data_IF_190812970894
#
_entry.id   IF_190812970894
#
_cell.length_a   1.000
_cell.length_b   1.000
_cell.length_c   1.000
_cell.angle_alpha   90.00
_cell.angle_beta   90.00
_cell.angle_gamma   90.00
#
_symmetry.space_group_name_H-M   'P 1'
#
loop_
_entity.id
_entity.type
_entity.pdbx_description
1 polymer ?
#
# COMPACT_ATOMS: atom_id res chain seq x y z
N UNK A 1 6.81 -13.13 -16.90
CA UNK A 1 7.16 -11.62 -16.67
C UNK A 1 5.80 -10.88 -15.80
N UNK A 2 6.08 -9.97 -14.81
CA UNK A 2 4.73 -9.14 -14.35
C UNK A 2 4.73 -7.78 -15.08
N UNK A 3 4.02 -7.23 -15.18
CA UNK A 3 3.81 -5.89 -15.48
C UNK A 3 3.09 -5.45 -14.11
N UNK A 4 3.65 -3.97 -13.65
CA UNK A 4 2.89 -3.80 -12.36
C UNK A 4 2.58 -1.95 -12.80
N UNK A 5 1.28 -1.81 -12.59
CA UNK A 5 0.52 -0.61 -12.94
C UNK A 5 0.40 -0.05 -11.76
N UNK A 6 1.67 1.32 -11.87
CA UNK A 6 2.04 1.51 -10.53
C UNK A 6 1.97 3.29 -10.74
N UNK A 7 2.11 4.10 -9.12
CA UNK A 7 2.17 5.17 -8.88
C UNK A 7 3.06 5.05 -7.03
N UNK A 8 3.90 6.23 -7.22
CA UNK A 8 4.21 6.50 -5.67
C UNK A 8 3.23 6.87 -4.84
N UNK A 9 2.57 5.54 -4.77
CA UNK A 9 1.51 5.73 -3.36
C UNK A 9 1.99 4.69 -2.17
N UNK A 10 1.22 4.88 -0.72
CA UNK A 10 1.83 3.05 -0.06
C UNK A 10 1.09 2.00 -0.38
N UNK A 11 -0.11 2.27 -1.23
CA UNK A 11 -0.48 1.08 -2.01
C UNK A 11 0.22 0.46 -3.37
N UNK A 12 0.77 1.58 -4.03
CA UNK A 12 1.64 0.94 -5.04
C UNK A 12 2.93 0.71 -4.19
N UNK A 13 3.93 1.03 -2.99
CA UNK A 13 4.80 0.46 -2.68
C UNK A 13 4.73 -0.95 -1.95
N UNK A 14 3.48 -1.36 -1.23
CA UNK A 14 3.62 -2.72 -1.05
C UNK A 14 4.02 -3.74 -2.43
N UNK A 15 3.75 -3.35 -3.38
CA UNK A 15 3.95 -4.36 -4.65
C UNK A 15 5.43 -4.02 -5.00
N UNK A 16 5.68 -3.11 -5.19
CA UNK A 16 7.20 -2.77 -5.34
C UNK A 16 8.06 -3.57 -4.26
N UNK A 17 7.78 -3.31 -2.94
CA UNK A 17 8.72 -3.93 -1.84
C UNK A 17 8.61 -5.72 -2.04
N UNK A 18 7.50 -5.96 -2.59
CA UNK A 18 7.29 -7.42 -3.15
C UNK A 18 8.10 -7.94 -3.44
N UNK A 19 7.55 -7.38 -4.83
CA UNK A 19 8.87 -7.84 -6.21
C UNK A 19 10.41 -7.62 -5.73
N UNK A 20 10.52 -6.49 -5.04
CA UNK A 20 12.35 -6.40 -4.98
C UNK A 20 12.70 -7.35 -4.05
N UNK A 21 12.11 -8.04 -2.87
CA UNK A 21 12.13 -8.88 -1.71
C UNK A 21 12.30 -10.10 -2.45
N UNK A 22 11.44 -10.85 -3.38
CA UNK A 22 11.39 -11.98 -4.34
C UNK A 22 12.28 -11.75 -5.20
N UNK A 23 13.03 -10.71 -5.72
CA UNK A 23 13.81 -10.89 -7.35
C UNK A 23 13.38 -11.11 -7.90
N UNK A 24 11.66 -10.81 -8.34
CA UNK A 24 11.07 -11.11 -9.46
C UNK A 24 11.43 -9.99 -10.47
N UNK A 25 11.50 -10.42 -12.02
CA UNK A 25 11.44 -9.83 -13.04
C UNK A 25 10.12 -9.14 -13.01
N UNK A 26 10.51 -7.59 -13.09
CA UNK A 26 9.04 -6.64 -13.49
C UNK A 26 8.86 -5.40 -14.53
N UNK A 27 8.02 -4.95 -15.18
CA UNK A 27 7.84 -3.67 -15.85
C UNK A 27 6.66 -2.87 -15.37
N UNK A 28 7.53 -1.44 -14.57
CA UNK A 28 6.62 -0.61 -14.63
C UNK A 28 5.36 0.01 -15.62
N UNK A 29 4.45 -0.24 -15.41
CA UNK A 29 3.05 1.00 -16.33
C UNK A 29 3.06 2.07 -15.40
N UNK A 30 3.10 3.34 -15.42
CA UNK A 30 2.68 4.50 -14.80
C UNK A 30 1.42 4.88 -14.90
N UNK A 31 1.08 4.49 -14.11
CA UNK A 31 -0.77 5.36 -13.53
C UNK A 31 -0.79 6.59 -12.90
N UNK A 32 -0.49 8.10 -13.86
CA UNK A 32 -0.78 8.76 -13.44
C UNK A 32 -2.06 9.11 -12.87
N UNK A 33 -2.07 8.97 -11.38
CA UNK A 33 -3.47 8.80 -10.70
C UNK A 33 -3.78 10.50 -10.61
N UNK A 34 -2.55 11.54 -10.24
CA UNK A 34 -3.31 12.95 -10.71
C UNK A 34 -3.64 13.38 -12.02
N UNK A 35 -3.26 12.72 -13.03
CA UNK A 35 -3.63 13.00 -14.43
C UNK A 35 -4.48 12.33 -14.61
N UNK A 36 -5.46 11.27 -14.10
CA UNK A 36 -6.49 11.04 -14.51
C UNK A 36 -6.60 9.59 -14.99
N UNK A 37 -4.75 8.59 -15.88
CA UNK A 37 -4.67 8.04 -16.27
C UNK A 37 -5.37 6.42 -15.82
N UNK A 38 -5.75 6.87 -14.36
CA UNK A 38 -7.10 5.28 -14.04
C UNK A 38 -8.10 5.21 -14.22
N UNK A 39 -8.69 6.32 -14.91
CA UNK A 39 -9.81 6.06 -16.00
C UNK A 39 -9.58 5.94 -17.39
N UNK A 40 -8.58 5.73 -18.01
CA UNK A 40 -8.42 5.22 -19.25
C UNK A 40 -8.83 3.82 -19.80
N UNK A 41 -9.48 3.84 -20.83
CA UNK A 41 -10.25 2.36 -20.82
C UNK A 41 -9.60 1.23 -21.08
N UNK A 42 -8.24 1.06 -21.21
CA UNK A 42 -7.35 0.32 -21.27
C UNK A 42 -6.59 -0.42 -19.73
N UNK A 43 -6.52 0.63 -18.68
CA UNK A 43 -6.55 0.56 -17.40
C UNK A 43 -7.60 -0.13 -16.75
N UNK A 44 -8.90 0.34 -16.94
CA UNK A 44 -10.29 -0.38 -16.37
C UNK A 44 -10.38 -1.66 -17.23
N UNK A 45 -9.84 -2.08 -18.11
CA UNK A 45 -9.97 -3.71 -18.35
C UNK A 45 -9.51 -4.33 -17.14
N UNK A 46 -8.63 -4.07 -16.69
CA UNK A 46 -7.60 -4.66 -15.52
C UNK A 46 -7.86 -4.62 -14.16
N UNK A 47 -8.16 -2.72 -13.69
CA UNK A 47 -8.81 -2.31 -12.67
C UNK A 47 -9.93 -1.78 -12.79
N UNK A 48 -10.92 -2.53 -12.90
CA UNK A 48 -12.13 -1.65 -12.93
C UNK A 48 -13.04 -0.61 -11.84
N UNK A 49 -12.15 -1.06 -10.62
CA UNK A 49 -11.89 -0.05 -9.49
C UNK A 49 -11.65 1.08 -9.52
N UNK A 50 -10.76 1.37 -10.85
CA UNK A 50 -10.09 2.22 -11.49
C UNK A 50 -9.06 3.02 -10.11
N UNK A 51 -8.27 2.14 -9.13
CA UNK A 51 -7.52 2.25 -8.47
C UNK A 51 -6.48 1.63 -8.89
N UNK A 52 -5.05 1.99 -8.64
CA UNK A 52 -3.81 1.31 -8.57
C UNK A 52 -3.27 0.78 -7.06
N UNK A 53 -2.76 -0.03 -6.92
CA UNK A 53 -2.10 -0.83 -7.91
C UNK A 53 -2.83 -2.19 -8.73
N UNK A 54 -2.42 -2.40 -9.93
CA UNK A 54 -2.64 -3.75 -10.60
C UNK A 54 -1.85 -4.43 -11.14
N UNK A 55 -1.74 -5.61 -11.21
CA UNK A 55 -0.90 -6.46 -12.24
C UNK A 55 -1.29 -7.32 -13.34
N UNK A 56 -0.53 -7.62 -14.63
CA UNK A 56 -0.50 -8.38 -15.37
C UNK A 56 0.06 -9.24 -15.18
N UNK A 57 0.00 -11.23 -14.79
CA UNK A 57 0.96 -11.96 -14.82
C UNK A 57 1.30 -12.46 -16.02
N UNK A 58 1.89 -12.50 -16.74
CA UNK A 58 1.89 -13.66 -18.32
C UNK A 58 2.36 -14.54 -17.84
N UNK A 59 2.99 -15.51 -16.99
CA UNK A 59 2.81 -16.60 -16.76
C UNK A 59 2.65 -17.03 -15.03
N UNK A 60 0.88 -17.38 -15.18
CA UNK A 60 1.05 -17.88 -14.21
C UNK A 60 1.09 -19.11 -13.66
N UNK A 61 0.64 -19.99 -12.50
CA UNK A 61 0.93 -21.38 -12.40
C UNK A 61 0.05 -22.01 -12.97
N UNK A 62 -1.35 -21.62 -13.11
CA UNK A 62 -2.36 -22.38 -13.91
C UNK A 62 -2.21 -22.67 -15.34
N UNK A 63 -0.99 -21.96 -15.78
CA UNK A 63 -0.54 -21.54 -17.51
C UNK A 63 -2.30 -21.35 -18.15
N UNK A 64 -3.13 -20.57 -17.71
CA UNK A 64 -4.06 -20.60 -18.48
C UNK A 64 -4.27 -19.08 -19.45
N UNK A 65 -2.94 -18.82 -19.75
CA UNK A 65 -3.10 -17.29 -20.40
C UNK A 65 -2.67 -16.26 -18.79
N UNK A 66 -2.50 -14.89 -19.49
CA UNK A 66 -2.49 -13.85 -18.61
C UNK A 66 -3.34 -13.68 -17.58
N UNK A 67 -3.02 -13.68 -16.16
CA UNK A 67 -3.93 -13.19 -15.07
C UNK A 67 -3.72 -11.54 -14.70
N UNK A 68 -5.01 -10.87 -14.64
CA UNK A 68 -5.18 -9.56 -14.74
C UNK A 68 -5.46 -9.58 -13.07
N UNK A 69 -5.28 -8.98 -12.51
CA UNK A 69 -5.34 -9.07 -10.85
C UNK A 69 -5.06 -7.13 -10.01
N UNK A 70 -6.24 -6.30 -9.59
CA UNK A 70 -6.20 -5.48 -8.35
C UNK A 70 -6.75 -5.83 -7.39
N UNK A 71 -6.46 -5.06 -6.48
CA UNK A 71 -6.48 -4.78 -5.32
C UNK A 71 -5.05 -5.31 -4.38
N UNK A 72 -3.95 -4.34 -3.60
CA UNK A 72 -3.06 -4.70 -2.80
C UNK A 72 -2.55 -5.75 -2.48
N UNK A 73 -4.14 -6.10 -1.53
CA UNK A 73 -4.31 -7.17 -0.24
C UNK A 73 -4.31 -9.01 -1.34
N UNK A 74 -4.50 -8.67 -2.53
CA UNK A 74 -5.65 -9.77 -3.17
C UNK A 74 -3.76 -10.33 -3.87
N UNK A 75 -3.26 -8.95 -4.17
CA UNK A 75 -1.66 -9.15 -5.16
C UNK A 75 -0.72 -9.47 -4.39
N UNK A 76 -0.80 -8.93 -3.32
CA UNK A 76 0.26 -9.66 -1.86
C UNK A 76 0.23 -11.14 -2.15
N UNK A 77 -0.65 -11.64 -1.62
CA UNK A 77 -1.08 -12.88 -1.48
C UNK A 77 -1.01 -13.98 -2.61
N UNK A 78 -1.30 -13.37 -4.00
CA UNK A 78 -1.49 -14.28 -5.32
C UNK A 78 0.47 -14.32 -5.36
N UNK A 79 1.29 -13.17 -4.91
CA UNK A 79 2.61 -12.98 -5.29
C UNK A 79 3.18 -14.19 -4.13
N UNK A 80 2.80 -13.50 -3.14
CA UNK A 80 3.45 -14.81 -2.41
C UNK A 80 3.09 -16.65 -2.50
N UNK A 81 1.89 -16.60 -3.08
CA UNK A 81 1.59 -18.09 -2.94
C UNK A 81 2.52 -18.29 -4.88
N UNK A 82 2.45 -17.73 -5.71
CA UNK A 82 3.12 -17.61 -6.81
C UNK A 82 4.73 -18.05 -6.63
N UNK A 83 5.07 -17.50 -5.41
CA UNK A 83 6.84 -17.64 -5.22
C UNK A 83 6.98 -18.72 -4.17
N UNK A 84 6.11 -18.94 -2.94
CA UNK A 84 6.42 -19.90 -2.22
C UNK A 84 6.56 -19.02 -1.25
N UNK A 85 7.21 -17.74 -1.38
CA UNK A 85 7.54 -16.63 -0.42
C UNK A 85 6.85 -15.57 0.72
N UNK A 86 7.19 -15.24 1.75
CA UNK A 86 6.39 -13.85 2.97
C UNK A 86 4.89 -14.22 2.80
N UNK A 87 4.66 -15.86 3.08
CA UNK A 87 3.31 -15.77 4.10
C UNK A 87 3.65 -17.42 4.06
N UNK A 88 4.10 -17.73 5.07
CA UNK A 88 3.99 -19.35 5.88
C UNK A 88 3.06 -20.06 5.82
N UNK A 89 3.59 -21.11 5.31
CA UNK A 89 2.92 -22.67 4.72
C UNK A 89 1.83 -23.31 6.03
N UNK A 90 2.68 -23.09 7.23
CA UNK A 90 1.90 -23.70 8.55
C UNK A 90 0.70 -22.91 8.64
N UNK A 91 -0.40 -23.48 8.74
CA UNK A 91 -1.61 -22.89 8.69
C UNK A 91 -1.63 -21.66 9.77
N UNK A 92 -1.06 -22.10 10.68
CA UNK A 92 -1.60 -21.27 12.32
C UNK A 92 -0.66 -19.66 11.34
N UNK A 93 0.15 -19.89 11.31
CA UNK A 93 1.08 -18.87 11.20
C UNK A 93 0.40 -18.25 9.37
N UNK A 94 -0.04 -18.92 8.73
CA UNK A 94 -0.48 -18.32 7.37
C UNK A 94 -1.60 -17.47 7.97
N UNK A 95 -2.62 -18.17 8.62
CA UNK A 95 -3.79 -17.18 9.25
C UNK A 95 -3.41 -15.84 10.29
N UNK A 96 -2.28 -15.98 10.84
CA UNK A 96 -2.13 -14.89 11.50
C UNK A 96 -1.57 -13.61 10.37
N UNK A 97 -0.71 -13.83 9.80
CA UNK A 97 -0.45 -13.08 8.52
C UNK A 97 -1.32 -12.90 7.81
N UNK A 98 -2.40 -13.36 7.35
CA UNK A 98 -3.64 -12.96 6.36
C UNK A 98 -4.22 -11.79 7.31
N UNK A 99 -4.52 -12.43 8.80
CA UNK A 99 -5.33 -11.24 9.99
C UNK A 99 -5.09 -9.92 9.43
N UNK A 100 -3.47 -10.01 9.92
CA UNK A 100 -2.99 -8.56 9.68
C UNK A 100 -2.80 -7.78 8.98
N UNK A 101 -2.55 -8.61 7.50
CA UNK A 101 -2.65 -8.11 5.95
C UNK A 101 -4.46 -7.48 6.07
N UNK A 102 -5.61 -8.50 6.07
CA UNK A 102 -6.87 -7.52 5.86
C UNK A 102 -7.18 -6.78 6.94
N UNK A 103 -6.37 -6.89 8.10
CA UNK A 103 -6.50 -5.43 9.33
C UNK A 103 -5.76 -4.59 8.53
N UNK A 104 -4.71 -4.37 7.86
CA UNK A 104 -4.24 -3.52 7.24
C UNK A 104 -4.97 -2.63 6.17
N UNK A 105 -5.96 -3.47 5.36
CA UNK A 105 -6.46 -3.32 3.91
C UNK A 105 -8.25 -3.01 4.82
N UNK A 106 -8.70 -3.21 5.61
CA UNK A 106 -10.00 -2.62 6.23
C UNK A 106 -9.70 -1.97 7.52
N UNK A 107 -8.36 -1.58 8.02
CA UNK A 107 -8.74 -0.66 9.05
C UNK A 107 -7.16 0.49 8.82
N UNK A 108 -6.00 0.39 8.82
CA UNK A 108 -4.49 0.67 8.60
C UNK A 108 -4.78 2.39 7.66
N UNK A 109 -4.90 1.10 6.37
CA UNK A 109 -5.23 2.08 4.96
C UNK A 109 -5.72 2.75 4.88
N UNK A 110 -7.30 2.63 4.84
CA UNK A 110 -8.43 2.96 4.96
C UNK A 110 -8.84 4.56 5.73
N UNK A 111 -8.14 4.40 6.66
CA UNK A 111 -8.11 5.25 8.38
C UNK A 111 -7.40 6.65 7.90
N UNK A 112 -5.87 6.04 7.56
CA UNK A 112 -4.85 6.44 7.34
C UNK A 112 -4.92 7.76 6.10
N UNK A 113 -5.77 7.01 4.97
CA UNK A 113 -6.41 7.63 3.81
C UNK A 113 -7.25 8.99 4.35
N UNK A 114 -8.26 8.64 5.01
CA UNK A 114 -9.02 9.42 5.77
C UNK A 114 -8.25 10.52 6.44
N UNK A 115 -7.64 10.25 6.93
CA UNK A 115 -6.20 11.28 8.05
C UNK A 115 -5.14 11.99 6.68
N UNK A 116 -4.94 11.94 5.60
CA UNK A 116 -4.32 12.34 4.85
C UNK A 116 -5.04 13.29 4.09
N UNK A 117 -6.67 12.90 3.78
CA UNK A 117 -7.39 14.00 3.00
C UNK A 117 -7.73 15.10 3.96
N UNK A 118 -8.37 14.33 4.86
CA UNK A 118 -9.10 15.66 5.66
C UNK A 118 -7.66 16.49 6.38
N UNK A 119 -6.57 16.04 6.80
CA UNK A 119 -5.81 16.72 7.60
C UNK A 119 -4.68 18.23 6.14
N UNK A 120 -4.20 16.80 4.85
CA UNK A 120 -3.77 17.86 4.06
C UNK A 120 -4.62 18.31 2.34
N UNK A 121 -5.48 17.29 2.02
CA UNK A 121 -6.22 17.68 0.76
C UNK A 121 -7.76 18.04 0.83
N UNK A 122 -7.80 18.13 1.72
CA UNK A 122 -9.34 18.77 2.16
C UNK A 122 -9.46 20.56 1.48
N UNK A 123 -10.34 21.21 0.75
CA UNK A 123 -10.17 22.49 0.83
C UNK A 123 -10.05 23.42 1.84
N UNK A 124 -11.60 22.82 2.70
CA UNK A 124 -12.05 23.18 3.44
C UNK A 124 -11.29 22.52 4.81
N UNK A 125 -11.12 23.44 5.99
CA UNK A 125 -10.31 22.40 7.09
C UNK A 125 -11.53 22.42 8.20
N UNK A 126 -11.80 20.80 8.36
CA UNK A 126 -13.53 20.54 9.77
C UNK A 126 -12.30 19.79 10.60
N UNK A 127 -12.49 20.64 11.68
CA UNK A 127 -11.65 20.09 12.31
C UNK A 127 -12.34 19.00 13.21
N UNK A 128 -13.25 18.75 13.53
CA UNK A 128 -13.91 17.41 14.01
C UNK A 128 -12.99 16.39 13.50
N UNK A 129 -13.73 16.50 11.91
CA UNK A 129 -12.49 15.25 10.67
C UNK A 129 -11.37 15.20 11.22
N UNK A 130 -10.38 15.82 10.91
CA UNK A 130 -9.02 16.09 11.18
C UNK A 130 -9.01 15.14 12.71
N UNK A 131 -9.43 16.06 13.45
CA UNK A 131 -8.92 15.05 14.80
C UNK A 131 -9.86 13.67 15.41
N UNK A 132 -10.86 13.54 14.40
CA UNK A 132 -11.54 11.96 14.10
C UNK A 132 -10.62 11.15 14.00
N UNK A 133 -9.25 11.11 12.24
CA UNK A 133 -8.69 10.50 11.54
C UNK A 133 -7.64 10.50 12.33
N UNK A 134 -6.69 11.60 12.77
CA UNK A 134 -6.05 11.51 13.77
C UNK A 134 -5.69 10.97 14.56
N UNK A 135 -6.50 10.81 15.51
CA UNK A 135 -7.25 9.86 16.95
C UNK A 135 -7.20 8.55 16.50
N UNK A 136 -8.10 7.96 15.45
CA UNK A 136 -7.88 6.80 14.60
C UNK A 136 -6.96 6.51 13.86
N UNK A 137 -5.73 7.19 13.09
CA UNK A 137 -4.73 6.57 12.87
C UNK A 137 -3.37 6.75 14.30
N UNK A 138 -3.54 7.09 15.08
CA UNK A 138 -3.14 6.71 16.68
C UNK A 138 -3.16 5.97 17.39
N UNK A 139 -4.47 5.18 17.62
CA UNK A 139 -5.20 4.12 17.62
C UNK A 139 -4.77 3.09 17.08
N UNK A 140 -4.73 2.97 15.87
CA UNK A 140 -4.18 2.14 14.90
C UNK A 140 -2.66 1.63 15.09
N UNK A 141 -1.85 2.59 14.91
CA UNK A 141 -0.52 2.57 15.30
C UNK A 141 0.11 2.22 16.68
N UNK A 142 -1.36 2.33 17.52
CA UNK A 142 -0.92 1.85 18.96
C UNK A 142 -1.09 0.59 19.23
N UNK A 143 -2.38 0.07 18.12
CA UNK A 143 -3.05 -1.55 17.77
C UNK A 143 -1.13 -2.26 17.61
N UNK A 144 -0.48 -1.58 16.39
CA UNK A 144 0.49 -2.00 15.77
C UNK A 144 1.57 -2.07 16.70
N UNK A 145 2.07 -1.28 17.93
CA UNK A 145 3.14 -1.52 18.73
C UNK A 145 2.65 -2.44 19.45
N UNK A 146 1.31 -2.47 20.20
CA UNK A 146 1.35 -3.84 21.08
C UNK A 146 1.12 -5.49 20.56
N UNK A 147 0.93 -5.28 18.94
CA UNK A 147 1.33 -6.20 18.52
C UNK A 147 2.71 -6.93 18.24
N UNK A 148 3.59 -5.88 17.86
CA UNK A 148 4.79 -5.89 17.58
C UNK A 148 5.61 -5.68 19.02
N UNK A 149 5.06 -5.47 20.08
CA UNK A 149 5.68 -5.96 21.49
C UNK A 149 5.54 -7.81 21.55
N UNK A 150 4.76 -8.33 20.87
CA UNK A 150 3.78 -9.88 21.59
C UNK A 150 4.74 -10.42 20.56
N UNK A 151 5.08 -10.23 19.31
CA UNK A 151 5.32 -10.88 18.02
C UNK A 151 6.70 -10.48 18.11
N UNK A 152 7.61 -9.55 18.36
CA UNK A 152 9.13 -9.22 18.20
C UNK A 152 9.47 -8.71 16.79
N UNK A 153 10.12 -9.09 15.92
CA UNK A 153 10.68 -8.89 14.50
C UNK A 153 9.60 -8.28 13.81
N UNK A 154 8.37 -8.58 13.55
CA UNK A 154 7.66 -8.84 12.77
C UNK A 154 5.75 -8.79 12.89
N UNK A 155 5.19 -7.96 12.62
CA UNK A 155 3.60 -8.21 12.70
C UNK A 155 2.96 -10.01 13.10
N UNK A 156 3.86 -10.58 12.52
CA UNK A 156 3.34 -12.03 12.47
C UNK A 156 3.98 -12.80 12.99
N UNK A 157 5.23 -12.38 13.54
CA UNK A 157 6.10 -13.27 13.80
C UNK A 157 7.08 -13.28 12.87
N UNK A 158 7.25 -13.57 11.67
CA UNK A 158 8.29 -13.93 10.61
C UNK A 158 7.37 -12.88 9.62
N UNK A 159 8.95 -11.94 9.34
CA UNK A 159 8.57 -11.34 7.92
C UNK A 159 7.57 -11.50 6.87
N UNK A 160 6.81 -10.99 6.43
CA UNK A 160 5.76 -11.25 5.71
C UNK A 160 4.84 -10.10 4.79
N UNK A 161 3.88 -10.67 3.98
CA UNK A 161 3.36 -9.69 3.30
C UNK A 161 2.38 -8.72 4.17
N UNK A 162 2.15 -9.01 5.62
CA UNK A 162 1.99 -8.02 6.37
C UNK A 162 2.33 -6.98 7.03
N UNK A 163 3.87 -7.24 6.76
CA UNK A 163 4.39 -6.27 7.55
C UNK A 163 4.98 -5.15 6.09
N UNK A 164 4.80 -6.09 4.87
CA UNK A 164 5.09 -5.24 3.64
C UNK A 164 3.38 -4.34 3.04
N UNK A 165 2.60 -5.18 3.40
CA UNK A 165 1.57 -3.93 3.60
C UNK A 165 0.86 -3.24 4.42
N UNK A 166 1.77 -3.06 5.55
CA UNK A 166 1.60 -2.07 6.74
C UNK A 166 3.06 -1.02 6.73
N UNK A 167 4.10 -1.64 6.51
CA UNK A 167 4.91 -0.51 6.49
C UNK A 167 4.80 0.93 5.05
N UNK A 168 4.39 0.83 4.40
CA UNK A 168 4.30 2.20 2.78
C UNK A 168 3.07 2.64 3.85
N UNK A 169 2.09 2.73 5.01
CA UNK A 169 1.12 3.38 5.13
C UNK A 169 1.80 3.85 6.30
N UNK A 170 2.91 3.36 7.20
CA UNK A 170 3.57 4.25 8.63
C UNK A 170 4.77 4.93 8.03
N UNK A 171 5.14 4.66 7.12
CA UNK A 171 6.57 6.23 6.55
C UNK A 171 5.67 7.41 6.49
N UNK A 172 4.95 8.04 6.06
CA UNK A 172 4.12 9.21 6.49
C UNK A 172 3.76 9.61 7.93
N UNK A 173 3.89 9.48 8.52
CA UNK A 173 3.51 9.61 9.83
C UNK A 173 3.66 10.56 10.48
N UNK A 174 4.73 11.53 9.82
CA UNK A 174 4.57 12.90 10.22
C UNK A 174 3.61 13.48 9.50
N UNK A 175 3.39 13.56 8.85
CA UNK A 175 1.70 13.81 7.76
C UNK A 175 0.69 13.61 8.15
N UNK A 176 0.13 12.35 8.76
CA UNK A 176 -0.43 11.83 9.69
C UNK A 176 -0.70 12.42 11.17
N UNK A 177 0.31 13.34 11.25
CA UNK A 177 0.10 13.76 12.81
C UNK A 177 0.42 12.97 13.85
N UNK A 178 1.31 12.07 13.76
CA UNK A 178 2.00 10.79 14.55
C UNK A 178 3.21 11.16 15.18
N UNK A 179 3.80 10.76 16.30
CA UNK A 179 4.93 10.66 16.39
C UNK A 179 5.57 9.37 16.29
N UNK A 180 6.64 8.88 16.28
CA UNK A 180 6.52 7.68 16.22
C UNK A 180 7.88 7.17 17.62
N UNK A 181 8.17 8.29 18.31
CA UNK A 181 8.38 7.83 19.65
C UNK A 181 7.56 7.76 21.09
N UNK A 182 6.42 7.76 20.38
CA UNK A 182 5.39 7.30 21.11
C UNK A 182 4.90 6.05 21.29
N UNK A 183 5.48 5.28 20.24
CA UNK A 183 5.71 3.59 20.13
C UNK A 183 6.45 2.58 19.58
N UNK A 184 7.35 2.75 20.97
CA UNK A 184 8.90 2.08 20.66
C UNK A 184 9.05 0.72 19.79
N UNK A 185 7.41 -0.23 20.13
CA UNK A 185 8.48 -1.31 19.10
C UNK A 185 8.30 -1.09 17.42
N UNK A 186 6.48 -0.24 17.23
CA UNK A 186 6.54 0.18 15.99
C UNK A 186 7.57 0.56 15.32
N UNK A 187 8.22 2.08 16.68
CA UNK A 187 9.65 2.41 15.52
C UNK A 187 11.05 1.54 15.07
N UNK A 188 11.11 0.56 16.48
CA UNK A 188 11.96 -0.37 16.11
C UNK A 188 11.85 -1.11 14.77
N UNK A 189 10.38 -1.62 14.26
CA UNK A 189 10.15 -2.47 13.71
C UNK A 189 10.24 -1.34 12.30
N UNK A 190 9.68 0.32 12.42
CA UNK A 190 9.87 0.71 11.11
C UNK A 190 11.28 0.71 10.36
N UNK A 191 11.89 0.72 11.74
CA UNK A 191 13.23 1.10 11.22
C UNK A 191 14.36 0.09 10.82
N UNK A 192 13.75 -0.96 11.16
CA UNK A 192 13.76 -2.06 10.53
C UNK A 192 14.23 -2.56 9.41
N UNK A 193 12.60 -1.94 8.81
CA UNK A 193 12.20 -2.52 7.81
C UNK A 193 13.18 -1.58 6.54
N UNK A 194 12.97 -0.40 7.28
CA UNK A 194 13.22 1.00 6.40
C UNK A 194 15.08 0.15 6.02
N UNK A 195 15.65 0.01 6.57
CA UNK A 195 17.00 -0.76 6.76
C UNK A 195 17.27 -1.63 5.23
N UNK A 196 16.10 -2.67 5.17
CA UNK A 196 16.16 -3.50 4.32
C UNK A 196 16.63 -3.02 2.75
N UNK A 197 17.33 -3.55 2.17
CA UNK A 197 18.02 -3.81 0.74
C UNK A 197 16.60 -3.36 -0.62
N UNK A 198 15.85 -4.29 -0.51
CA UNK A 198 15.06 -4.43 -1.36
C UNK A 198 13.71 -3.20 -1.08
N UNK A 199 13.86 -2.68 0.18
CA UNK A 199 12.51 -1.11 0.37
C UNK A 199 13.44 -0.07 -0.18
N UNK A 200 14.94 -0.19 -0.11
CA UNK A 200 15.11 0.93 -0.18
C UNK A 200 14.93 1.10 -1.99
N UNK A 201 15.64 -0.20 -2.80
CA UNK A 201 15.59 -0.10 -3.67
C UNK A 201 13.80 0.19 -4.13
N UNK A 202 12.95 -0.34 -3.81
CA UNK A 202 11.56 -0.12 -4.06
C UNK A 202 11.20 1.14 -3.83
N UNK A 203 11.54 2.04 -2.63
CA UNK A 203 11.45 3.30 -2.90
C UNK A 203 12.54 4.38 -3.86
N UNK A 204 13.42 3.99 -4.25
CA UNK A 204 14.04 4.54 -5.31
C UNK A 204 13.42 4.74 -6.65
N UNK A 205 12.75 3.44 -6.78
CA UNK A 205 11.94 3.46 -8.13
C UNK A 205 10.51 4.46 -8.32
N UNK A 206 10.22 5.07 -7.37
CA UNK A 206 9.29 5.45 -6.80
C UNK A 206 9.57 7.33 -7.11
N UNK A 207 10.79 7.39 -6.78
CA UNK A 207 11.04 8.78 -6.83
C UNK A 207 11.63 9.08 -8.86
N UNK A 208 11.49 8.58 -9.50
CA UNK A 208 11.53 8.02 -11.16
C UNK A 208 10.25 8.79 -11.57
N UNK A 209 9.42 8.30 -11.10
CA UNK A 209 7.91 8.89 -11.26
C UNK A 209 7.37 9.78 -10.51
N UNK A 210 7.37 9.84 -9.30
CA UNK A 210 7.47 11.45 -8.42
C UNK A 210 8.30 11.86 -8.06
N UNK A 211 8.98 12.90 -7.85
CA UNK A 211 9.86 13.77 -7.03
C UNK A 211 9.49 13.64 -5.15
N UNK A 212 10.24 13.63 -4.23
CA UNK A 212 9.79 13.79 -3.31
C UNK A 212 9.39 14.86 -2.71
N UNK A 213 9.51 16.22 -3.49
CA UNK A 213 8.53 17.49 -3.07
C UNK A 213 7.67 17.72 -4.08
N UNK A 214 7.04 16.69 -4.53
CA UNK A 214 5.96 17.21 -5.74
C UNK A 214 4.86 17.04 -5.03
N UNK A 215 4.09 18.32 -5.08
CA UNK A 215 2.79 18.49 -4.29
C UNK A 215 1.74 18.40 -5.32
N UNK A 216 0.50 18.00 -4.73
CA UNK A 216 -0.64 17.61 -6.03
C UNK A 216 -1.08 19.07 -6.23
N UNK A 217 -1.45 19.34 -7.49
CA UNK A 217 -2.05 20.27 -8.49
C UNK A 217 -3.70 20.56 -7.38
N UNK A 218 -4.53 21.49 -7.18
CA UNK A 218 -5.52 21.67 -7.33
C UNK A 218 -6.44 20.87 -8.04
N UNK A 219 -6.30 20.82 -9.71
CA UNK A 219 -6.89 19.87 -10.48
C UNK A 219 -6.31 18.45 -10.35
N UNK A 220 -5.07 18.08 -9.74
CA UNK A 220 -5.22 16.62 -9.80
C UNK A 220 -5.96 16.06 -8.33
N UNK A 221 -6.01 17.13 -7.25
CA UNK A 221 -7.39 17.07 -6.35
C UNK A 221 -8.49 16.72 -6.93
N UNK A 222 -8.83 17.71 -8.13
CA UNK A 222 -10.33 17.50 -8.70
C UNK A 222 -10.54 16.33 -8.81
N UNK A 223 -9.57 15.39 -9.79
CA UNK A 223 -9.14 13.94 -10.57
C UNK A 223 -9.43 13.24 -9.38
N UNK A 224 -8.97 13.18 -8.05
CA UNK A 224 -8.73 12.33 -7.46
C UNK A 224 -9.79 11.99 -6.18
N UNK A 225 -10.37 13.48 -6.14
CA UNK A 225 -11.53 13.49 -4.75
C UNK A 225 -12.84 13.55 -4.85
N UNK A 226 -13.13 14.32 -6.52
CA UNK A 226 -14.33 15.00 -7.36
C UNK A 226 -15.32 13.51 -7.78
N UNK A 227 -14.60 12.09 -7.31
CA UNK A 227 -15.31 10.76 -8.06
C UNK A 227 -16.64 10.62 -7.93
N UNK A 228 -17.60 9.90 -8.95
CA UNK A 228 -18.42 9.29 -8.43
C UNK A 228 -18.67 8.26 -9.78
N UNK A 229 -20.38 7.87 -10.11
CA UNK A 229 -19.91 7.13 -10.42
C UNK A 229 -20.31 7.17 -12.18
N UNK A 230 -20.19 8.47 -12.46
CA UNK A 230 -20.07 8.83 -13.81
C UNK A 230 -18.89 9.23 -14.69
N UNK A 231 -17.92 8.88 -13.81
CA UNK A 231 -16.75 8.86 -14.35
C UNK A 231 -16.04 7.90 -14.65
N UNK A 232 -16.31 6.64 -14.54
CA UNK A 232 -16.26 5.55 -15.12
C UNK A 232 -17.49 5.16 -16.49
N UNK A 233 -16.54 5.20 -17.70
CA UNK A 233 -17.03 4.81 -18.42
C UNK A 233 -17.76 3.23 -18.91
N UNK A 234 -19.52 3.29 -19.14
CA UNK A 234 -19.73 2.37 -19.24
C UNK A 234 -19.91 1.64 -20.28
#
# INVERSE_FOLDING_TARGET
MIELFYWPTPNGHKITIFLEEAGLDYEIRPVNIGAGDQFKPDFLKIAPNNRMPAIIDHDPLDHQGPLNLFESGAILEYLAEKTGEFLPAERRHKFAALQWLYWQMGGLGPMAGQNHHFSQYAPEKIPYAIERYVKETNRLYGVLDRQLEKTGAYVAGDYSIADMACYPWIVPWKNQGQTLDEFPHLKRWFDAIRARPAVQRAYALGLKYRPENATMSDDDKKVLFGQTAGHVPR
#
